data_IF_945751058949
#
_entry.id   IF_945751058949
#
_cell.length_a   1.000
_cell.length_b   1.000
_cell.length_c   1.000
_cell.angle_alpha   90.00
_cell.angle_beta   90.00
_cell.angle_gamma   90.00
#
_symmetry.space_group_name_H-M   'P 1'
#
loop_
_entity.id
_entity.type
_entity.pdbx_description
1 polymer ?
#
# COMPACT_ATOMS: atom_id res chain seq x y z
N UNK A 1 -33.79 -37.09 -18.78
CA UNK A 1 -32.29 -35.71 -18.48
C UNK A 1 -33.17 -34.45 -18.54
N UNK A 2 -33.02 -33.70 -17.45
CA UNK A 2 -33.81 -32.30 -17.71
C UNK A 2 -32.74 -31.41 -17.82
N UNK A 3 -32.61 -30.48 -18.25
CA UNK A 3 -31.51 -29.69 -18.63
C UNK A 3 -32.12 -28.61 -17.65
N UNK A 4 -31.66 -28.29 -16.76
CA UNK A 4 -31.70 -27.22 -16.12
C UNK A 4 -31.27 -25.78 -16.70
N UNK A 5 -31.94 -25.08 -17.34
CA UNK A 5 -31.09 -24.29 -17.78
C UNK A 5 -31.02 -22.79 -16.35
N UNK A 6 -29.81 -22.25 -17.00
CA UNK A 6 -29.60 -20.96 -15.57
C UNK A 6 -30.68 -20.18 -15.21
N UNK A 7 -31.27 -19.77 -14.15
CA UNK A 7 -32.27 -18.89 -13.83
C UNK A 7 -31.51 -17.63 -14.10
N UNK A 8 -31.81 -16.87 -15.17
CA UNK A 8 -31.41 -15.54 -15.91
C UNK A 8 -32.17 -14.86 -14.99
N UNK A 9 -31.94 -14.50 -13.40
CA UNK A 9 -32.50 -13.52 -12.84
C UNK A 9 -32.48 -12.02 -13.90
N UNK A 10 -33.77 -11.83 -13.86
CA UNK A 10 -33.91 -10.42 -14.69
C UNK A 10 -32.65 -9.03 -14.31
N UNK A 11 -32.20 -9.14 -14.61
CA UNK A 11 -31.42 -7.40 -14.05
C UNK A 11 -31.72 -6.61 -14.10
N UNK A 12 -32.08 -5.83 -13.29
CA UNK A 12 -32.70 -4.50 -13.66
C UNK A 12 -31.88 -3.51 -14.23
N UNK A 13 -32.28 -2.85 -15.33
CA UNK A 13 -31.62 -2.61 -16.18
C UNK A 13 -30.75 -1.28 -14.89
N UNK A 14 -29.34 -1.32 -15.49
CA UNK A 14 -28.52 -0.18 -14.35
C UNK A 14 -28.09 0.94 -15.32
N UNK A 15 -27.83 2.28 -14.95
CA UNK A 15 -27.11 3.45 -15.90
C UNK A 15 -25.68 3.94 -15.40
N UNK A 16 -24.72 3.54 -16.11
CA UNK A 16 -23.45 3.84 -15.64
C UNK A 16 -23.74 5.46 -15.13
N UNK A 17 -23.67 6.17 -14.27
CA UNK A 17 -23.48 7.48 -13.63
C UNK A 17 -21.98 8.26 -13.83
N UNK A 18 -20.70 7.37 -13.71
CA UNK A 18 -19.71 7.54 -13.50
C UNK A 18 -18.55 6.49 -13.53
N UNK A 19 -17.55 6.60 -13.98
CA UNK A 19 -16.39 6.01 -13.63
C UNK A 19 -15.06 6.27 -12.59
N UNK A 20 -14.55 5.77 -11.68
CA UNK A 20 -13.95 6.15 -10.74
C UNK A 20 -12.50 5.20 -11.23
N UNK A 21 -11.48 5.97 -11.13
CA UNK A 21 -9.68 5.05 -11.16
C UNK A 21 -9.16 5.18 -10.10
N UNK A 22 -8.83 4.25 -9.87
CA UNK A 22 -8.70 3.80 -8.47
C UNK A 22 -7.33 2.25 -8.17
N UNK A 23 -6.76 2.77 -7.75
CA UNK A 23 -5.83 1.37 -7.16
C UNK A 23 -7.19 0.05 -6.47
N UNK A 24 -6.42 -0.81 -7.33
CA UNK A 24 -7.06 -2.12 -6.96
C UNK A 24 -6.56 -2.64 -5.71
N UNK A 25 -7.29 -3.56 -5.10
CA UNK A 25 -7.05 -4.12 -3.72
C UNK A 25 -6.54 -6.09 -4.76
N UNK A 26 -5.91 -6.39 -3.21
CA UNK A 26 -5.41 -7.67 -4.19
C UNK A 26 -6.06 -8.53 -4.04
N UNK A 27 -7.42 -8.33 -3.32
CA UNK A 27 -8.59 -9.67 -3.14
C UNK A 27 -9.81 -9.00 -4.76
N UNK A 28 -9.46 -7.64 -5.32
CA UNK A 28 -9.94 -7.45 -6.73
C UNK A 28 -9.06 -7.71 -7.16
N UNK A 29 -7.69 -7.88 -7.51
CA UNK A 29 -7.17 -8.26 -8.53
C UNK A 29 -7.13 -9.57 -8.52
N UNK A 30 -7.08 -10.42 -7.58
CA UNK A 30 -7.38 -11.70 -7.98
C UNK A 30 -8.68 -12.26 -8.47
N UNK A 31 -9.58 -11.28 -8.09
CA UNK A 31 -11.08 -11.81 -8.43
C UNK A 31 -10.85 -11.86 -10.18
N UNK A 32 -10.54 -10.33 -10.54
CA UNK A 32 -10.70 -9.76 -12.17
C UNK A 32 -9.37 -10.80 -12.72
N UNK A 33 -8.72 -11.64 -12.47
CA UNK A 33 -7.60 -12.48 -12.83
C UNK A 33 -8.11 -13.52 -13.46
N UNK A 34 -7.69 -13.93 -15.01
CA UNK A 34 -8.16 -15.11 -15.52
C UNK A 34 -7.15 -15.85 -15.28
N UNK A 35 -5.54 -16.10 -14.67
CA UNK A 35 -4.54 -16.48 -14.49
C UNK A 35 -3.69 -16.05 -13.58
N UNK A 36 -3.13 -16.91 -12.89
CA UNK A 36 -1.87 -17.01 -11.88
C UNK A 36 -0.55 -17.16 -12.78
N UNK A 37 0.31 -16.87 -12.81
CA UNK A 37 1.51 -16.94 -13.32
C UNK A 37 2.65 -17.26 -12.58
N UNK A 38 2.16 -18.19 -12.64
CA UNK A 38 3.62 -19.39 -11.53
C UNK A 38 4.89 -19.64 -11.94
N UNK A 39 5.11 -19.69 -13.84
CA UNK A 39 6.32 -20.08 -14.19
C UNK A 39 7.06 -18.78 -15.46
N UNK A 40 8.64 -18.98 -15.05
CA UNK A 40 9.07 -18.31 -15.95
C UNK A 40 8.98 -18.42 -17.35
N UNK A 41 8.70 -19.92 -17.68
CA UNK A 41 8.45 -20.01 -19.10
C UNK A 41 7.43 -19.39 -20.11
N UNK A 42 8.15 -19.62 -21.17
CA UNK A 42 7.26 -18.53 -22.16
C UNK A 42 6.42 -19.75 -23.15
N UNK A 43 7.50 -20.37 -23.86
CA UNK A 43 7.00 -21.63 -24.42
C UNK A 43 7.71 -22.98 -23.42
N UNK A 44 6.96 -24.25 -24.54
CA UNK A 44 8.10 -25.09 -24.27
C UNK A 44 7.52 -25.97 -25.58
N UNK A 45 8.50 -26.64 -26.65
CA UNK A 45 8.08 -27.12 -27.18
C UNK A 45 7.03 -26.84 -28.79
N UNK A 46 7.41 -25.25 -28.75
CA UNK A 46 6.95 -24.46 -29.53
C UNK A 46 5.04 -23.97 -29.15
N UNK A 47 4.62 -24.67 -27.94
CA UNK A 47 3.48 -24.56 -27.36
C UNK A 47 3.84 -23.27 -26.12
N UNK A 48 2.75 -22.54 -25.73
CA UNK A 48 2.40 -21.45 -24.54
C UNK A 48 2.76 -22.23 -23.75
N UNK A 49 3.14 -21.56 -22.44
CA UNK A 49 3.15 -22.63 -21.29
C UNK A 49 2.46 -22.23 -19.98
N UNK A 50 0.93 -23.17 -19.64
CA UNK A 50 0.15 -22.74 -18.67
C UNK A 50 0.83 -22.03 -17.66
N UNK A 51 0.42 -21.46 -17.07
CA UNK A 51 1.23 -20.70 -15.85
C UNK A 51 2.43 -19.83 -16.17
N UNK A 52 2.80 -19.42 -17.62
CA UNK A 52 3.66 -18.63 -17.81
C UNK A 52 3.26 -17.31 -18.36
N UNK A 53 3.99 -16.58 -18.71
CA UNK A 53 4.23 -15.25 -19.33
C UNK A 53 3.16 -15.02 -20.51
N UNK A 54 2.91 -15.83 -21.04
CA UNK A 54 2.45 -16.40 -22.80
C UNK A 54 1.46 -17.59 -22.24
N UNK A 55 0.78 -17.39 -20.94
CA UNK A 55 -0.39 -18.20 -20.45
C UNK A 55 -1.97 -17.87 -21.95
N UNK A 56 -2.17 -18.70 -22.48
CA UNK A 56 -3.31 -18.82 -23.86
C UNK A 56 -4.43 -17.91 -23.21
N UNK A 57 -4.76 -17.86 -21.81
CA UNK A 57 -6.07 -17.78 -21.14
C UNK A 57 -5.68 -16.20 -21.16
N UNK A 58 -4.36 -15.86 -20.80
CA UNK A 58 -4.50 -14.22 -21.15
C UNK A 58 -4.77 -13.81 -22.56
N UNK A 59 -4.98 -14.55 -23.18
CA UNK A 59 -5.05 -14.30 -24.94
C UNK A 59 -4.21 -14.76 -25.82
N UNK A 60 -4.55 -15.29 -26.73
CA UNK A 60 -3.60 -15.53 -28.04
C UNK A 60 -3.08 -15.19 -28.99
N UNK A 61 -2.01 -15.32 -29.17
CA UNK A 61 -1.35 -14.83 -30.27
C UNK A 61 -0.66 -15.21 -31.27
N UNK A 62 -0.70 -16.36 -31.69
CA UNK A 62 -0.45 -16.98 -32.86
C UNK A 62 -2.17 -17.62 -33.62
N UNK A 63 -2.18 -17.82 -35.02
CA UNK A 63 -3.09 -18.00 -36.04
C UNK A 63 -3.17 -19.09 -35.73
N UNK A 64 -5.07 -19.42 -35.38
CA UNK A 64 -5.13 -21.06 -35.36
C UNK A 64 -5.45 -21.61 -34.05
N UNK A 65 -4.43 -20.72 -33.36
CA UNK A 65 -4.78 -20.61 -31.74
C UNK A 65 -6.53 -20.02 -31.71
N UNK A 66 -7.38 -20.59 -29.92
CA UNK A 66 -8.39 -19.74 -29.77
C UNK A 66 -8.01 -19.65 -28.27
N UNK A 67 -8.31 -18.17 -27.13
CA UNK A 67 -8.66 -18.08 -26.26
C UNK A 67 -9.06 -19.11 -25.52
N UNK A 68 -8.74 -19.81 -24.53
CA UNK A 68 -9.65 -20.40 -23.54
C UNK A 68 -10.91 -19.33 -23.11
N UNK A 69 -10.47 -18.40 -22.70
CA UNK A 69 -10.72 -17.31 -22.28
C UNK A 69 -12.20 -16.89 -22.44
N UNK A 70 -12.59 -16.40 -24.05
CA UNK A 70 -13.43 -16.08 -24.25
C UNK A 70 -13.76 -16.93 -25.92
N UNK A 71 -13.19 -17.51 -26.55
CA UNK A 71 -13.18 -18.45 -27.15
C UNK A 71 -12.77 -17.95 -29.25
N UNK A 72 -12.62 -16.66 -28.65
CA UNK A 72 -11.96 -15.77 -29.42
C UNK A 72 -10.29 -16.06 -30.26
N UNK A 73 -10.65 -15.48 -31.52
CA UNK A 73 -8.82 -15.98 -32.41
C UNK A 73 -7.93 -14.72 -31.83
N UNK A 74 -6.60 -15.09 -32.28
CA UNK A 74 -5.35 -13.62 -32.10
C UNK A 74 -6.20 -12.25 -32.62
N UNK A 75 -6.97 -12.30 -33.62
CA UNK A 75 -7.69 -11.00 -33.69
C UNK A 75 -8.16 -10.48 -33.11
N UNK A 76 -9.57 -10.93 -32.90
CA UNK A 76 -10.81 -10.31 -31.86
C UNK A 76 -10.36 -10.72 -30.53
N UNK A 77 -10.09 -11.39 -29.51
CA UNK A 77 -9.81 -11.45 -28.60
C UNK A 77 -8.82 -10.01 -27.66
N UNK A 78 -9.59 -9.40 -26.92
CA UNK A 78 -9.01 -8.26 -26.59
C UNK A 78 -7.75 -8.26 -25.56
N UNK A 79 -7.37 -9.43 -25.32
CA UNK A 79 -7.08 -10.25 -23.95
C UNK A 79 -7.34 -9.84 -22.30
N UNK A 80 -6.44 -10.14 -21.72
CA UNK A 80 -7.09 -10.62 -20.28
C UNK A 80 -5.60 -10.34 -19.18
N UNK A 81 -6.39 -9.56 -17.67
CA UNK A 81 -5.29 -9.88 -16.70
C UNK A 81 -5.38 -10.79 -16.39
N UNK A 82 -4.04 -11.47 -15.92
CA UNK A 82 -3.00 -12.18 -14.84
C UNK A 82 -2.79 -11.49 -13.91
N UNK A 83 -2.33 -12.15 -12.69
CA UNK A 83 -1.48 -11.71 -11.47
C UNK A 83 -0.65 -12.78 -11.49
N UNK A 84 0.58 -12.01 -10.15
CA UNK A 84 1.76 -12.85 -10.15
C UNK A 84 1.43 -13.04 -8.22
N UNK A 85 1.27 -13.83 -7.78
CA UNK A 85 1.54 -13.84 -6.21
C UNK A 85 3.18 -13.73 -5.91
N UNK A 86 3.24 -12.17 -4.94
CA UNK A 86 4.55 -12.45 -4.69
C UNK A 86 4.71 -12.74 -3.37
N UNK A 87 5.81 -13.45 -3.14
CA UNK A 87 6.23 -13.98 -2.30
C UNK A 87 6.47 -13.04 -0.59
N UNK A 88 6.38 -12.26 -0.65
CA UNK A 88 6.81 -10.59 0.20
C UNK A 88 6.07 -9.89 -0.35
N UNK A 89 4.82 -8.83 0.32
CA UNK A 89 4.63 -7.41 0.34
C UNK A 89 5.52 -6.73 -0.42
N UNK A 90 5.32 -6.04 -1.19
CA UNK A 90 6.48 -4.17 -2.02
C UNK A 90 5.84 -3.19 -1.80
N UNK A 91 6.49 -1.83 -1.38
CA UNK A 91 5.53 -0.89 -1.66
C UNK A 91 5.60 -0.07 -3.00
N UNK A 92 4.07 0.09 -2.90
CA UNK A 92 4.11 0.32 -4.24
C UNK A 92 4.55 2.11 -4.68
N UNK A 93 5.66 2.28 -5.59
CA UNK A 93 6.33 2.71 -5.93
C UNK A 93 5.65 4.40 -6.32
N UNK A 94 4.38 4.80 -6.13
CA UNK A 94 3.86 5.87 -6.73
C UNK A 94 3.66 6.70 -5.35
N UNK A 95 3.46 5.66 -4.58
CA UNK A 95 2.52 6.15 -2.88
C UNK A 95 4.02 5.79 -1.88
N UNK A 96 4.97 5.62 -2.19
CA UNK A 96 6.43 5.97 -1.33
C UNK A 96 6.59 7.16 -0.62
N UNK A 97 6.61 8.24 -1.56
CA UNK A 97 6.74 9.17 -1.10
C UNK A 97 5.58 9.82 0.29
N UNK A 98 4.31 9.12 -0.42
CA UNK A 98 3.21 9.67 0.72
C UNK A 98 3.32 8.79 1.61
N UNK A 99 3.53 7.63 1.83
CA UNK A 99 4.19 6.76 2.66
C UNK A 99 4.79 6.98 3.78
N UNK A 100 5.85 7.58 3.46
CA UNK A 100 7.04 8.29 4.31
C UNK A 100 6.77 9.61 5.06
N UNK A 101 6.30 10.02 3.97
CA UNK A 101 4.83 11.18 5.25
C UNK A 101 4.62 11.18 6.31
N UNK A 102 3.44 9.84 5.96
CA UNK A 102 2.62 9.38 7.04
C UNK A 102 3.23 9.15 8.18
N UNK A 103 4.29 8.20 8.02
CA UNK A 103 4.99 7.31 8.97
C UNK A 103 6.02 8.52 10.04
N UNK A 104 5.95 10.26 9.43
CA UNK A 104 6.36 11.11 10.27
C UNK A 104 5.47 11.93 11.18
N UNK A 105 3.94 11.37 10.49
CA UNK A 105 2.48 11.65 11.17
C UNK A 105 2.45 10.71 12.51
N UNK A 106 2.84 9.92 12.12
CA UNK A 106 2.59 8.84 13.25
C UNK A 106 3.57 8.09 13.90
N UNK A 107 3.17 7.48 15.13
CA UNK A 107 4.36 6.80 15.69
C UNK A 107 4.25 5.90 15.40
N UNK A 108 5.79 4.96 15.19
CA UNK A 108 6.32 4.09 14.86
C UNK A 108 5.73 2.87 15.72
N UNK A 109 5.65 3.36 17.11
CA UNK A 109 5.38 1.92 18.08
C UNK A 109 3.66 1.94 18.45
N UNK A 110 3.21 3.24 18.57
CA UNK A 110 1.67 3.04 19.39
C UNK A 110 0.89 3.34 17.87
N UNK A 111 1.34 3.84 16.53
CA UNK A 111 0.46 4.22 15.24
C UNK A 111 -0.58 5.43 15.84
N UNK A 112 -0.16 6.20 16.87
CA UNK A 112 -1.38 7.22 17.31
C UNK A 112 -0.83 8.37 16.40
N UNK A 113 -1.47 9.33 15.78
CA UNK A 113 -1.44 10.49 15.16
C UNK A 113 -0.78 11.18 16.43
N UNK A 114 1.08 11.95 15.67
CA UNK A 114 1.41 12.76 17.32
C UNK A 114 1.01 14.37 17.31
N UNK A 115 0.04 14.79 16.58
CA UNK A 115 -0.35 15.95 16.77
C UNK A 115 -1.95 15.80 17.44
N UNK A 116 -2.29 16.90 18.58
CA UNK A 116 -3.31 17.24 19.44
C UNK A 116 -4.38 17.65 18.34
N UNK A 117 -5.91 16.48 18.17
CA UNK A 117 -6.50 16.98 17.17
C UNK A 117 -7.29 18.05 18.13
N UNK A 118 -7.69 18.14 19.18
CA UNK A 118 -8.48 19.14 19.85
C UNK A 118 -8.05 20.60 19.84
N UNK A 119 -6.34 20.92 19.98
CA UNK A 119 -5.89 21.87 19.59
C UNK A 119 -5.79 22.48 18.30
N UNK A 120 -6.00 21.51 17.28
CA UNK A 120 -5.18 21.62 16.01
C UNK A 120 -6.99 21.90 15.13
N UNK A 121 -8.40 21.54 15.30
CA UNK A 121 -9.20 21.63 14.98
C UNK A 121 -9.43 22.62 13.70
N UNK A 122 -9.19 23.58 13.72
CA UNK A 122 -9.32 24.77 12.74
C UNK A 122 -8.28 23.66 11.41
N UNK A 123 -7.43 22.67 11.30
CA UNK A 123 -7.34 21.87 10.14
C UNK A 123 -8.33 21.46 9.76
N UNK A 124 -9.76 21.03 10.29
CA UNK A 124 -10.62 20.29 9.79
C UNK A 124 -11.73 21.16 9.17
N UNK A 125 -11.43 22.73 8.84
CA UNK A 125 -12.13 23.52 7.97
C UNK A 125 -11.16 23.34 6.36
N UNK A 126 -9.93 22.88 6.75
CA UNK A 126 -8.87 23.21 5.04
C UNK A 126 -9.75 21.68 4.15
N UNK A 127 -9.19 22.61 2.94
CA UNK A 127 -9.20 21.54 1.87
C UNK A 127 -8.45 20.42 2.29
N UNK A 128 -8.93 18.78 2.28
CA UNK A 128 -7.92 17.83 2.25
C UNK A 128 -6.78 17.95 2.14
N UNK A 129 -6.24 18.62 0.85
CA UNK A 129 -4.54 18.62 0.37
C UNK A 129 -3.89 19.70 0.96
N UNK A 130 -4.78 20.68 1.27
CA UNK A 130 -3.95 21.84 2.29
C UNK A 130 -3.60 21.40 4.20
N UNK A 131 -4.90 20.60 4.28
CA UNK A 131 -4.88 19.78 5.46
C UNK A 131 -3.58 19.04 5.78
N UNK A 132 -3.66 18.59 4.74
CA UNK A 132 -2.47 17.20 4.68
C UNK A 132 -1.35 17.88 4.88
N UNK A 133 -0.72 19.00 4.40
CA UNK A 133 -0.02 19.79 4.09
C UNK A 133 0.61 20.12 5.81
N UNK A 134 -0.55 20.89 5.98
CA UNK A 134 -0.44 21.48 7.28
C UNK A 134 -0.13 20.49 8.59
N UNK A 135 -0.54 19.37 8.47
CA UNK A 135 -0.63 18.22 9.51
C UNK A 135 0.71 17.63 9.46
N UNK A 136 1.00 17.56 8.25
CA UNK A 136 2.61 16.92 8.47
C UNK A 136 3.30 17.94 8.57
N UNK A 137 3.38 18.91 8.33
CA UNK A 137 4.26 20.50 9.13
C UNK A 137 4.44 20.65 10.68
N UNK A 138 2.93 20.39 11.34
CA UNK A 138 3.07 20.26 12.61
C UNK A 138 3.70 19.04 13.40
N UNK A 139 3.36 17.94 12.46
CA UNK A 139 3.88 16.66 13.28
C UNK A 139 5.31 16.66 12.95
N UNK A 140 5.96 17.11 11.97
CA UNK A 140 7.84 17.07 11.62
C UNK A 140 8.33 17.51 12.81
N UNK A 141 7.76 19.21 13.78
CA UNK A 141 8.09 19.51 14.71
C UNK A 141 8.54 18.66 15.92
N UNK A 142 7.23 17.58 15.91
CA UNK A 142 7.23 17.04 17.65
C UNK A 142 8.97 15.72 17.43
N UNK A 143 8.84 15.23 18.87
CA UNK A 143 10.52 14.83 18.94
C UNK A 143 10.02 13.89 19.68
N UNK A 144 8.73 13.29 20.33
CA UNK A 144 8.17 12.48 21.11
C UNK A 144 7.25 12.36 21.18
N UNK A 145 6.17 10.96 20.87
CA UNK A 145 5.39 10.66 21.46
C UNK A 145 4.55 11.17 22.15
N UNK A 146 3.47 12.09 22.73
CA UNK A 146 3.63 12.69 24.17
C UNK A 146 3.33 14.28 23.97
N UNK A 147 4.70 14.52 23.26
CA UNK A 147 5.10 15.98 22.97
C UNK A 147 3.30 16.90 23.12
N UNK A 148 2.60 16.86 22.89
CA UNK A 148 1.29 17.18 22.03
C UNK A 148 0.18 16.39 22.67
N UNK A 149 0.20 15.32 22.86
CA UNK A 149 -0.26 14.35 23.37
C UNK A 149 -0.99 14.19 24.84
N UNK A 150 -1.81 14.11 24.88
CA UNK A 150 -2.22 13.31 26.68
C UNK A 150 -1.96 11.93 26.70
N UNK A 151 -2.19 10.98 25.67
CA UNK A 151 -1.93 9.69 25.79
C UNK A 151 -0.76 9.34 24.96
N UNK A 152 0.07 9.98 24.18
CA UNK A 152 1.40 8.86 24.04
C UNK A 152 1.67 7.84 24.44
N UNK A 153 2.99 7.40 24.16
CA UNK A 153 3.46 6.33 24.36
C UNK A 153 5.25 6.70 25.13
N UNK A 154 5.32 7.72 25.15
CA UNK A 154 6.95 8.58 24.94
C UNK A 154 7.69 8.31 24.01
N UNK A 155 7.67 7.28 22.95
CA UNK A 155 8.64 7.28 22.34
C UNK A 155 9.69 7.90 20.99
N UNK A 156 10.21 8.13 21.15
CA UNK A 156 11.14 8.94 20.37
C UNK A 156 10.46 9.14 18.52
N UNK A 157 10.48 9.92 17.98
CA UNK A 157 9.43 9.76 16.70
C UNK A 157 11.01 10.15 15.44
N UNK A 158 11.20 9.12 14.93
CA UNK A 158 12.29 9.30 13.50
C UNK A 158 12.55 10.72 12.95
N UNK A 159 13.86 10.97 13.43
CA UNK A 159 14.48 12.51 12.68
C UNK A 159 14.37 12.51 11.26
N UNK A 160 14.19 11.04 10.13
CA UNK A 160 14.22 10.87 9.19
C UNK A 160 14.03 9.88 8.53
N UNK A 161 13.36 9.69 7.43
CA UNK A 161 13.12 8.21 6.92
C UNK A 161 13.42 8.26 5.87
N UNK A 162 14.49 7.63 5.31
CA UNK A 162 14.93 7.43 4.15
C UNK A 162 14.57 6.37 3.28
N UNK A 163 14.81 6.28 2.10
CA UNK A 163 14.45 5.37 0.75
C UNK A 163 15.91 4.83 0.63
N UNK A 164 16.08 3.09 0.95
CA UNK A 164 16.90 2.73 0.04
C UNK A 164 16.95 2.18 -0.97
N UNK A 165 15.65 1.47 -1.41
CA UNK A 165 15.25 0.44 -2.26
C UNK A 165 13.76 0.94 -2.46
N UNK A 166 12.84 0.06 -3.70
CA UNK A 166 11.55 -0.13 -3.66
C UNK A 166 10.70 -1.33 -2.53
N UNK A 167 11.69 -1.97 -1.79
CA UNK A 167 11.64 -3.03 -0.72
C UNK A 167 11.85 -2.60 0.64
N UNK A 168 12.65 -1.34 1.00
CA UNK A 168 13.07 -1.10 1.99
C UNK A 168 13.25 0.54 2.53
N UNK A 169 12.84 0.98 3.89
CA UNK A 169 12.90 2.22 4.61
C UNK A 169 13.88 1.90 5.45
N UNK A 170 14.52 3.65 5.75
CA UNK A 170 15.20 3.19 6.94
C UNK A 170 14.58 4.42 8.03
N UNK A 171 14.24 4.14 9.35
CA UNK A 171 14.18 5.06 10.02
C UNK A 171 14.94 5.45 11.04
N UNK A 172 15.54 6.60 11.08
CA UNK A 172 16.86 7.51 11.67
C UNK A 172 16.76 7.88 13.23
N UNK A 173 16.98 8.00 13.74
CA UNK A 173 17.15 8.41 15.14
C UNK A 173 18.27 8.91 15.28
N UNK A 174 18.68 10.19 16.10
CA UNK A 174 19.73 11.02 16.39
C UNK A 174 20.05 9.98 17.82
N UNK A 175 21.12 9.59 17.39
CA UNK A 175 21.62 8.84 19.18
C UNK A 175 22.27 9.95 20.78
N UNK A 176 21.23 10.85 20.34
CA UNK A 176 21.90 11.86 21.79
C UNK A 176 21.09 11.49 22.64
N UNK A 177 19.43 11.22 22.47
CA UNK A 177 18.08 11.22 23.49
C UNK A 177 18.38 10.17 24.29
N UNK A 178 18.83 8.97 24.07
CA UNK A 178 19.40 7.84 24.84
C UNK A 178 19.65 8.48 25.84
N UNK A 179 18.50 7.56 27.14
CA UNK A 179 18.87 8.35 28.74
C UNK A 179 20.18 8.18 28.96
N UNK A 180 20.28 9.22 29.89
CA UNK A 180 21.46 9.76 30.94
C UNK A 180 21.37 8.46 31.75
N UNK A 181 22.01 7.43 31.65
CA UNK A 181 22.15 6.50 32.79
C UNK A 181 23.06 5.25 31.98
N UNK A 182 24.24 5.60 33.03
CA UNK A 182 25.38 5.10 33.11
C UNK A 182 26.54 4.69 32.10
N UNK A 183 27.83 5.78 32.56
CA UNK A 183 28.78 5.53 32.65
C UNK A 183 29.59 6.43 31.42
N UNK A 184 30.91 7.01 31.63
CA UNK A 184 31.15 7.71 30.33
C UNK A 184 32.50 6.80 29.57
N UNK A 185 32.21 6.92 28.17
CA UNK A 185 32.49 7.06 27.27
C UNK A 185 32.24 7.87 26.23
N UNK A 186 34.03 8.53 25.77
CA UNK A 186 33.82 9.44 24.50
C UNK A 186 33.54 8.93 23.55
N UNK A 187 32.40 8.11 22.71
CA UNK A 187 32.48 7.42 21.66
C UNK A 187 31.23 7.90 20.58
N UNK A 188 31.47 8.02 19.05
CA UNK A 188 30.17 7.83 18.45
C UNK A 188 29.23 8.17 18.62
N UNK A 189 28.28 8.99 18.05
CA UNK A 189 27.11 8.47 18.35
C UNK A 189 26.23 8.35 17.25
N UNK A 190 26.32 6.78 17.78
CA UNK A 190 25.58 5.40 16.72
C UNK A 190 24.44 6.26 16.45
N UNK A 191 23.80 6.34 15.05
CA UNK A 191 22.91 6.39 14.63
C UNK A 191 21.83 5.07 14.78
N UNK A 192 20.94 5.29 15.56
CA UNK A 192 20.00 4.41 15.58
C UNK A 192 19.34 4.13 14.34
N UNK A 193 19.57 3.23 13.98
CA UNK A 193 19.03 2.89 12.07
C UNK A 193 18.01 1.15 12.49
N UNK A 194 16.43 2.46 12.07
CA UNK A 194 15.52 0.83 11.91
C UNK A 194 15.22 0.54 10.62
N UNK A 195 15.33 -0.83 9.93
CA UNK A 195 14.78 -1.59 9.12
C UNK A 195 13.12 -1.56 9.08
N UNK A 196 12.68 -0.30 7.81
CA UNK A 196 10.94 -0.94 8.04
C UNK A 196 10.66 -1.50 6.54
N UNK A 197 10.35 -2.32 6.83
CA UNK A 197 9.59 -3.21 5.63
C UNK A 197 8.23 -3.15 5.25
N UNK A 198 7.75 -3.40 4.30
CA UNK A 198 6.04 -3.50 3.78
C UNK A 198 5.25 -3.67 5.08
N UNK A 199 5.78 -5.06 5.46
CA UNK A 199 4.83 -5.64 6.41
C UNK A 199 4.99 -5.24 7.73
N UNK A 200 6.12 -4.47 8.32
CA UNK A 200 6.83 -3.60 8.88
C UNK A 200 5.41 -2.06 9.12
N UNK A 201 5.19 -1.59 8.21
CA UNK A 201 4.78 -0.31 7.92
C UNK A 201 2.93 -0.91 7.57
N UNK A 202 2.45 -1.71 7.17
CA UNK A 202 1.41 -2.52 6.74
C UNK A 202 1.34 -3.08 8.46
N UNK A 203 1.71 -3.23 9.34
CA UNK A 203 1.08 -3.15 10.79
C UNK A 203 1.12 -2.58 11.37
N UNK A 204 1.59 -1.08 10.94
CA UNK A 204 1.93 0.23 11.60
C UNK A 204 0.10 0.72 10.92
N UNK A 205 0.02 1.35 9.58
CA UNK A 205 -0.92 1.39 9.26
C UNK A 205 -2.55 0.97 9.54
N UNK A 206 -2.33 -0.40 9.59
CA UNK A 206 -3.55 -0.98 10.20
C UNK A 206 -4.23 -0.60 11.71
N UNK A 207 -2.92 0.03 12.22
CA UNK A 207 -3.39 0.42 13.66
C UNK A 207 -3.63 2.04 14.14
N UNK A 208 -4.07 2.98 12.46
CA UNK A 208 -3.72 4.12 12.80
C UNK A 208 -5.67 3.77 12.72
N UNK A 209 -6.23 4.91 13.59
CA UNK A 209 -7.43 5.10 14.07
C UNK A 209 -8.23 5.82 12.67
N UNK A 210 -9.39 5.08 11.79
CA UNK A 210 -10.25 6.17 10.63
C UNK A 210 -10.44 7.90 11.17
N UNK A 211 -10.26 7.82 12.57
CA UNK A 211 -10.60 9.20 12.88
C UNK A 211 -8.77 10.13 12.42
N UNK A 212 -8.02 9.72 12.81
CA UNK A 212 -6.92 10.08 12.61
C UNK A 212 -6.35 10.55 10.96
N UNK A 213 -7.35 9.07 10.37
CA UNK A 213 -6.70 8.93 8.73
C UNK A 213 -7.77 9.96 8.11
N UNK A 214 -8.86 10.46 8.68
CA UNK A 214 -9.78 11.21 8.48
C UNK A 214 -9.32 12.81 8.60
N UNK A 215 -8.94 12.46 9.91
CA UNK A 215 -7.71 14.10 10.37
C UNK A 215 -6.52 14.96 9.51
N UNK A 216 -5.98 13.68 8.82
CA UNK A 216 -5.02 13.66 8.11
C UNK A 216 -5.00 14.27 6.40
N UNK A 217 -6.56 14.06 6.58
CA UNK A 217 -6.98 14.42 5.06
C UNK A 217 -7.31 13.55 4.14
N UNK A 218 -7.37 11.85 4.69
CA UNK A 218 -7.44 10.94 3.50
C UNK A 218 -8.75 10.55 4.15
N UNK A 219 -9.87 9.61 3.05
CA UNK A 219 -10.66 8.99 3.26
C UNK A 219 -10.76 7.35 3.98
N UNK A 220 -11.04 7.15 5.08
CA UNK A 220 -11.23 6.03 5.53
C UNK A 220 -11.33 5.07 5.05
#
# INVERSE_FOLDING_TARGET
>A
MTTTQPNWTKKTPSKIIGIQFSVLSPEEIRRCSVAEITSRDTYSNNVPVIGGMFDPRLGVLEPGLKCPTDGLDYIKTPGYFGHIELAKPVFYFQYLPTIMKILKCVCVKCSKLLINKESNKECMDMKPDDRWNHVHQLASKIKRCGDDTKDGCGCLVPKKIKKENLATLFAEWDGGDAEEGSGGGSGNKEKLNMKMTPEVVLKIFRRISDQDVAFMGFSP
#
